data_IF_559172486720
#
_entry.id   IF_559172486720
#
_cell.length_a   1.000
_cell.length_b   1.000
_cell.length_c   1.000
_cell.angle_alpha   90.00
_cell.angle_beta   90.00
_cell.angle_gamma   90.00
#
_symmetry.space_group_name_H-M   'P 1'
#
loop_
_entity.id
_entity.type
_entity.pdbx_description
1 polymer ?
#
# COMPACT_ATOMS: atom_id res chain seq x y z
N UNK A 1 58.28 2.46 17.58
CA UNK A 1 56.25 1.67 17.80
C UNK A 1 55.28 2.36 17.78
N UNK A 2 55.01 3.53 17.74
CA UNK A 2 54.26 4.85 18.26
C UNK A 2 53.29 5.31 17.03
N UNK A 3 54.13 5.49 15.94
CA UNK A 3 53.69 6.03 14.58
C UNK A 3 52.25 5.01 14.15
N UNK A 4 52.46 3.50 14.18
CA UNK A 4 51.53 2.56 13.51
C UNK A 4 50.08 3.05 14.61
N UNK A 5 50.28 3.02 16.02
CA UNK A 5 48.71 3.33 16.44
C UNK A 5 48.56 4.51 16.12
N UNK A 6 49.57 5.90 15.81
CA UNK A 6 48.60 6.92 15.92
C UNK A 6 47.44 6.78 14.47
N UNK A 7 47.99 6.19 13.41
CA UNK A 7 47.27 5.82 11.83
C UNK A 7 46.34 5.26 12.71
N UNK A 8 46.24 3.77 13.34
CA UNK A 8 45.34 2.94 13.46
C UNK A 8 44.00 4.15 13.87
N UNK A 9 44.00 4.78 15.19
CA UNK A 9 42.53 5.60 15.50
C UNK A 9 41.78 5.84 14.44
N UNK A 10 42.59 6.81 13.38
CA UNK A 10 41.56 7.78 12.23
C UNK A 10 41.43 6.52 11.63
N UNK A 11 41.98 5.71 11.60
CA UNK A 11 41.18 4.84 10.11
C UNK A 11 40.21 4.06 11.05
N UNK A 12 40.24 3.33 12.29
CA UNK A 12 39.51 3.07 12.98
C UNK A 12 37.67 3.75 12.87
N UNK A 13 37.98 4.94 13.18
CA UNK A 13 37.36 6.11 13.07
C UNK A 13 36.23 6.42 11.64
N UNK A 14 37.09 6.28 10.65
CA UNK A 14 36.52 6.21 9.20
C UNK A 14 34.96 5.09 8.95
N UNK A 15 36.01 4.36 9.16
CA UNK A 15 35.39 2.81 9.16
C UNK A 15 34.36 2.26 10.15
N UNK A 16 34.74 2.89 11.27
CA UNK A 16 33.26 3.10 12.30
C UNK A 16 32.08 4.09 12.07
N UNK A 17 32.20 5.36 10.92
CA UNK A 17 31.10 6.29 10.55
C UNK A 17 30.76 5.92 9.31
N UNK A 18 31.69 4.93 8.53
CA UNK A 18 31.06 4.66 7.39
C UNK A 18 30.12 3.38 7.95
N UNK A 19 30.28 2.46 8.98
CA UNK A 19 29.33 1.46 9.66
C UNK A 19 28.05 2.08 10.22
N UNK A 20 28.31 3.25 10.61
CA UNK A 20 27.08 3.83 11.43
C UNK A 20 25.97 4.22 10.03
N UNK A 21 26.40 5.05 9.54
CA UNK A 21 26.11 5.85 8.45
C UNK A 21 25.55 4.64 6.89
N UNK A 22 26.33 3.39 6.86
CA UNK A 22 25.25 2.01 6.31
C UNK A 22 23.93 1.55 7.20
N UNK A 23 24.66 1.52 8.31
CA UNK A 23 23.26 0.88 9.41
C UNK A 23 22.22 1.94 9.71
N UNK A 24 22.17 3.13 9.47
CA UNK A 24 21.52 4.24 9.58
C UNK A 24 20.60 4.44 8.12
N UNK A 25 21.03 4.00 7.47
CA UNK A 25 20.37 3.90 5.53
C UNK A 25 19.77 2.53 5.56
N UNK A 26 20.12 1.50 6.02
CA UNK A 26 19.39 -0.04 6.31
C UNK A 26 18.59 0.27 7.00
N UNK A 27 18.21 0.59 8.24
CA UNK A 27 17.38 1.23 9.38
C UNK A 27 16.51 1.86 8.24
N UNK A 28 17.00 3.20 8.26
CA UNK A 28 15.89 4.39 6.90
C UNK A 28 14.83 3.33 6.36
N UNK A 29 15.33 2.38 5.04
CA UNK A 29 14.44 1.44 4.49
C UNK A 29 13.80 0.71 4.90
N UNK A 30 14.33 0.03 6.22
CA UNK A 30 13.72 -0.70 6.82
C UNK A 30 12.25 -0.37 7.19
N UNK A 31 12.61 0.84 7.86
CA UNK A 31 10.92 1.29 8.67
C UNK A 31 10.16 1.71 7.72
N UNK A 32 10.82 2.22 6.49
CA UNK A 32 9.92 2.34 4.93
C UNK A 32 9.01 1.60 4.33
N UNK A 33 9.81 0.44 4.06
CA UNK A 33 9.08 -0.86 4.01
C UNK A 33 8.08 -1.68 4.96
N UNK A 34 8.37 -1.64 6.01
CA UNK A 34 7.91 -2.20 7.57
C UNK A 34 6.00 -0.87 7.38
N UNK A 35 6.85 0.18 6.93
CA UNK A 35 4.72 1.14 7.23
C UNK A 35 4.64 1.03 6.00
N UNK A 36 4.63 0.46 4.48
CA UNK A 36 4.42 -0.36 3.19
C UNK A 36 3.67 -1.29 3.51
N UNK A 37 4.68 -2.52 4.37
CA UNK A 37 3.79 -3.53 4.40
C UNK A 37 2.50 -3.41 5.32
N UNK A 38 2.55 -2.68 6.21
CA UNK A 38 1.36 -2.63 7.46
C UNK A 38 0.19 -1.61 6.52
N UNK A 39 0.83 -0.48 5.53
CA UNK A 39 -0.31 0.03 5.14
C UNK A 39 -1.09 -0.83 3.95
N UNK A 40 -0.78 -2.02 3.24
CA UNK A 40 -0.64 -3.08 2.63
C UNK A 40 -1.48 -3.65 2.95
N UNK A 41 -1.28 -4.42 3.89
CA UNK A 41 -1.92 -5.49 4.89
C UNK A 41 -3.58 -5.10 4.59
N UNK A 42 -3.87 -3.75 5.68
CA UNK A 42 -5.19 -2.85 5.67
C UNK A 42 -5.77 -3.34 4.15
N UNK A 43 -4.76 -2.44 3.18
CA UNK A 43 -5.57 -2.53 1.98
C UNK A 43 -6.16 -3.96 1.38
N UNK A 44 -5.02 -5.29 1.51
CA UNK A 44 -5.36 -6.35 0.90
C UNK A 44 -6.07 -6.99 1.90
N UNK A 45 -6.68 -6.66 3.05
CA UNK A 45 -7.92 -7.35 3.86
C UNK A 45 -9.46 -6.42 3.44
N UNK A 46 -9.21 -5.38 3.15
CA UNK A 46 -10.23 -4.77 2.52
C UNK A 46 -10.47 -5.29 1.46
N UNK A 47 -9.63 -5.07 0.57
CA UNK A 47 -9.79 -5.88 -0.85
C UNK A 47 -10.61 -7.51 -0.81
N UNK A 48 -9.86 -8.22 -0.04
CA UNK A 48 -10.43 -9.72 0.34
C UNK A 48 -11.96 -9.67 0.92
N UNK A 49 -12.26 -8.75 1.62
CA UNK A 49 -13.51 -8.71 2.05
C UNK A 49 -14.38 -8.46 1.15
N UNK A 50 -14.18 -8.03 -0.17
CA UNK A 50 -15.30 -7.08 -1.53
C UNK A 50 -14.89 -8.49 -2.10
N UNK A 51 -13.78 -8.92 -2.25
CA UNK A 51 -14.00 -10.39 -3.24
C UNK A 51 -14.52 -11.70 -2.80
N UNK A 52 -14.44 -11.58 -1.07
CA UNK A 52 -15.48 -12.69 -0.23
C UNK A 52 -17.04 -12.39 -0.83
N UNK A 53 -17.71 -10.74 -0.83
CA UNK A 53 -18.51 -10.48 -0.67
C UNK A 53 -19.31 -10.89 -2.40
N UNK A 54 -18.87 -10.25 -3.18
CA UNK A 54 -18.83 -10.98 -4.11
C UNK A 54 -18.81 -12.57 -4.60
N UNK A 55 -17.97 -13.02 -4.32
CA UNK A 55 -18.18 -14.82 -4.17
C UNK A 55 -18.75 -15.41 -3.56
N UNK A 56 -19.65 -14.89 -2.77
CA UNK A 56 -21.11 -15.60 -1.49
C UNK A 56 -22.06 -14.67 -1.90
N UNK A 57 -22.46 -13.67 -2.90
CA UNK A 57 -23.55 -13.30 -3.27
C UNK A 57 -24.24 -12.29 -2.40
N UNK A 58 -23.39 -11.91 -1.22
CA UNK A 58 -22.88 -10.68 -0.69
C UNK A 58 -23.64 -11.40 1.16
N UNK A 59 -23.68 -12.46 1.08
CA UNK A 59 -23.01 -13.24 2.57
C UNK A 59 -22.09 -13.32 2.87
N UNK A 60 -22.24 -12.35 4.25
CA UNK A 60 -20.79 -12.25 4.75
C UNK A 60 -20.60 -12.54 6.26
N UNK A 61 -22.20 -13.52 6.81
CA UNK A 61 -22.00 -14.29 7.51
C UNK A 61 -21.12 -15.31 8.19
N UNK A 62 -20.41 -15.95 7.24
CA UNK A 62 -19.12 -16.66 7.80
C UNK A 62 -17.99 -16.47 7.63
N UNK A 63 -17.82 -15.19 7.42
CA UNK A 63 -15.95 -14.55 7.19
C UNK A 63 -15.46 -13.94 8.36
N UNK A 64 -16.43 -13.45 9.26
CA UNK A 64 -16.12 -12.86 10.31
C UNK A 64 -15.98 -11.31 9.65
N UNK A 65 -16.27 -11.10 9.27
CA UNK A 65 -16.13 -10.25 8.22
C UNK A 65 -16.17 -8.81 8.93
N UNK A 66 -17.42 -8.38 9.61
CA UNK A 66 -17.67 -7.43 10.51
C UNK A 66 -16.21 -7.06 11.37
N UNK A 67 -16.12 -7.99 11.96
CA UNK A 67 -14.70 -8.26 13.12
C UNK A 67 -13.85 -7.67 12.26
N UNK A 68 -13.16 -8.25 10.72
CA UNK A 68 -12.38 -7.69 10.21
C UNK A 68 -12.31 -6.56 9.68
N UNK A 69 -13.34 -5.72 9.14
CA UNK A 69 -14.03 -4.70 9.00
C UNK A 69 -13.37 -3.75 10.09
N UNK A 70 -13.74 -3.81 11.43
CA UNK A 70 -13.60 -3.23 12.20
C UNK A 70 -11.84 -3.28 12.91
N UNK A 71 -11.28 -4.56 12.80
CA UNK A 71 -9.56 -3.80 12.64
C UNK A 71 -9.07 -3.06 11.50
N UNK A 72 -9.99 -3.29 10.68
CA UNK A 72 -9.11 -2.72 9.52
C UNK A 72 -9.67 -1.08 9.81
N UNK A 73 -10.49 -0.82 9.91
CA UNK A 73 -11.32 0.53 10.52
C UNK A 73 -9.86 1.13 11.81
N UNK A 74 -9.84 0.31 12.62
CA UNK A 74 -8.81 0.64 13.70
C UNK A 74 -7.35 1.34 13.38
N UNK A 75 -7.07 -0.09 12.33
CA UNK A 75 -5.37 0.33 11.61
C UNK A 75 -5.13 1.38 10.73
N UNK A 76 -6.18 1.67 10.12
CA UNK A 76 -6.24 2.65 8.73
C UNK A 76 -6.45 3.71 9.46
N UNK A 77 -6.99 3.90 10.59
CA UNK A 77 -7.23 5.54 11.34
C UNK A 77 -6.02 6.03 11.67
N UNK A 78 -4.70 4.91 12.17
CA UNK A 78 -3.85 5.53 12.75
C UNK A 78 -2.29 5.44 11.48
N UNK A 79 -2.92 4.61 10.68
CA UNK A 79 -1.68 4.44 9.35
C UNK A 79 -2.19 5.29 8.61
N UNK A 80 -3.07 5.40 8.20
CA UNK A 80 -3.67 6.88 7.05
C UNK A 80 -4.14 7.74 7.13
N UNK A 81 -4.51 7.82 8.58
CA UNK A 81 -5.59 9.33 8.84
C UNK A 81 -7.39 8.97 8.63
N UNK A 82 -7.97 9.85 8.79
CA UNK A 82 -9.83 10.14 8.79
C UNK A 82 -9.84 9.50 7.84
N UNK A 83 -9.52 9.89 6.32
CA UNK A 83 -9.91 9.80 4.94
C UNK A 83 -10.46 8.20 4.43
N UNK A 84 -9.20 7.51 4.78
CA UNK A 84 -9.61 6.08 4.48
C UNK A 84 -10.33 5.46 5.62
N UNK A 85 -9.64 5.84 6.68
CA UNK A 85 -11.25 5.26 8.24
C UNK A 85 -12.68 5.66 7.34
N UNK A 86 -12.75 6.49 7.05
CA UNK A 86 -14.02 7.04 7.08
C UNK A 86 -14.59 6.01 5.80
N UNK A 87 -13.72 5.92 4.65
CA UNK A 87 -14.10 5.24 3.60
C UNK A 87 -14.40 3.65 3.98
N UNK A 88 -13.50 3.17 4.65
CA UNK A 88 -13.63 1.52 5.32
C UNK A 88 -14.90 1.63 6.07
N UNK A 89 -15.62 2.98 6.97
CA UNK A 89 -16.45 3.08 7.70
C UNK A 89 -18.07 2.93 6.60
N UNK A 90 -17.26 3.49 5.83
CA UNK A 90 -18.72 3.51 5.00
C UNK A 90 -19.47 2.19 3.96
N UNK A 91 -17.62 1.89 3.46
CA UNK A 91 -18.26 0.21 3.50
C UNK A 91 -18.90 -0.61 4.35
N UNK A 92 -18.48 -0.44 5.67
CA UNK A 92 -19.28 -1.62 6.66
C UNK A 92 -20.33 -1.07 6.83
N UNK A 93 -21.34 0.44 6.23
CA UNK A 93 -22.19 0.54 6.59
C UNK A 93 -23.39 0.10 5.93
N UNK A 94 -22.97 0.53 4.23
CA UNK A 94 -23.53 -0.61 2.97
C UNK A 94 -23.36 -1.82 3.11
N UNK A 95 -22.56 -2.82 3.43
CA UNK A 95 -22.56 -4.24 3.79
C UNK A 95 -24.24 -4.08 4.59
N UNK A 96 -23.92 -3.81 5.65
CA UNK A 96 -24.65 -3.75 6.85
C UNK A 96 -26.38 -3.30 6.31
N UNK A 97 -26.33 -2.64 5.81
CA UNK A 97 -27.69 -1.93 4.94
C UNK A 97 -28.22 -3.01 3.85
N UNK A 98 -27.70 -3.45 3.23
CA UNK A 98 -27.25 -4.51 2.08
C UNK A 98 -27.69 -6.02 2.68
N UNK A 99 -27.33 -6.49 3.56
CA UNK A 99 -27.44 -7.45 4.60
C UNK A 99 -29.17 -7.25 5.18
N UNK A 100 -29.11 -6.40 5.72
CA UNK A 100 -30.78 -6.03 6.31
C UNK A 100 -31.81 -6.27 5.41
N UNK A 101 -31.24 -5.39 3.98
CA UNK A 101 -32.36 -5.18 2.86
C UNK A 101 -32.54 -6.82 2.39
N UNK A 102 -31.51 -7.52 1.93
CA UNK A 102 -31.56 -9.01 1.56
C UNK A 102 -32.81 -9.70 2.80
N UNK A 103 -31.96 -9.04 3.97
CA UNK A 103 -33.07 -10.50 5.37
C UNK A 103 -34.34 -10.17 5.13
N UNK A 104 -34.61 -9.03 4.73
CA UNK A 104 -35.99 -8.35 4.69
C UNK A 104 -36.59 -8.87 3.39
N UNK A 105 -35.88 -9.47 2.42
CA UNK A 105 -36.51 -9.74 1.50
C UNK A 105 -37.08 -11.22 1.40
N UNK A 106 -36.29 -11.80 1.96
CA UNK A 106 -36.85 -13.23 2.33
C UNK A 106 -37.76 -13.50 2.61
N UNK A 107 -38.42 -12.47 3.88
CA UNK A 107 -39.47 -12.58 4.59
C UNK A 107 -40.63 -11.91 3.86
N UNK A 108 -40.67 -10.98 2.69
CA UNK A 108 -42.01 -10.47 1.70
C UNK A 108 -42.09 -11.46 1.24
N UNK A 109 -43.75 -11.20 0.98
CA UNK A 109 -44.38 -12.32 0.08
C UNK A 109 -44.05 -12.19 -1.39
N UNK A 110 -44.35 -12.76 -2.33
CA UNK A 110 -43.83 -12.97 -3.93
C UNK A 110 -44.05 -11.45 -4.49
N UNK A 111 -45.27 -11.06 -4.31
CA UNK A 111 -46.05 -10.16 -5.29
C UNK A 111 -46.66 -9.18 -4.61
N UNK A 112 -45.66 -7.98 -4.18
CA UNK A 112 -45.93 -7.13 -3.60
C UNK A 112 -45.22 -5.79 -3.73
N UNK A 113 -45.86 -4.52 -4.16
CA UNK A 113 -44.96 -3.13 -4.09
C UNK A 113 -43.69 -3.05 -3.30
N UNK A 114 -43.63 -3.60 -2.04
CA UNK A 114 -42.83 -3.69 -1.37
C UNK A 114 -41.37 -4.46 -1.33
N UNK A 115 -41.56 -5.28 -2.46
CA UNK A 115 -40.99 -6.49 -2.73
C UNK A 115 -39.94 -5.94 -3.91
N UNK A 116 -40.59 -5.23 -4.59
CA UNK A 116 -39.92 -4.23 -5.82
C UNK A 116 -38.87 -3.23 -5.39
N UNK A 117 -39.53 -2.30 -4.62
CA UNK A 117 -38.64 -1.59 -3.77
C UNK A 117 -37.71 -1.45 -3.13
N UNK A 118 -37.42 -2.95 -2.16
CA UNK A 118 -36.56 -3.74 -1.59
C UNK A 118 -35.74 -3.90 -2.99
N UNK A 119 -36.05 -4.71 -3.81
CA UNK A 119 -34.87 -5.08 -4.91
C UNK A 119 -34.21 -4.14 -5.39
N UNK A 120 -34.78 -2.92 -5.71
CA UNK A 120 -34.15 -1.70 -6.42
C UNK A 120 -33.39 -1.04 -5.42
N UNK A 121 -33.51 -1.17 -4.59
CA UNK A 121 -32.92 -0.41 -3.17
C UNK A 121 -31.46 -1.76 -3.23
N UNK A 122 -31.12 -2.46 -3.27
CA UNK A 122 -30.39 -3.53 -3.69
C UNK A 122 -29.30 -3.40 -4.26
N UNK A 123 -29.97 -2.96 -5.68
CA UNK A 123 -30.08 -3.09 -7.04
C UNK A 123 -28.90 -1.96 -7.03
N UNK A 124 -29.35 -0.59 -5.90
CA UNK A 124 -28.63 0.72 -6.09
C UNK A 124 -27.21 0.44 -5.25
N UNK A 125 -27.43 -0.23 -4.10
CA UNK A 125 -26.22 -0.32 -3.00
C UNK A 125 -25.40 -1.79 -4.03
N UNK A 126 -25.69 -2.33 -4.47
CA UNK A 126 -24.64 -3.31 -4.93
C UNK A 126 -23.78 -2.10 -6.34
N UNK A 127 -24.51 -1.72 -6.97
CA UNK A 127 -24.15 -0.45 -7.69
C UNK A 127 -22.62 0.31 -7.13
N UNK A 128 -22.86 0.45 -6.04
CA UNK A 128 -22.19 1.30 -4.98
C UNK A 128 -20.91 0.21 -4.62
N UNK A 129 -20.87 -0.99 -4.91
CA UNK A 129 -19.76 -2.15 -4.40
C UNK A 129 -19.16 -2.02 -6.01
N UNK A 130 -19.95 -2.14 -6.61
CA UNK A 130 -18.82 -2.18 -8.04
C UNK A 130 -17.60 -1.34 -8.22
N UNK A 131 -18.52 -0.02 -8.29
CA UNK A 131 -17.73 1.24 -7.86
C UNK A 131 -16.40 1.81 -6.90
N UNK A 132 -16.71 1.07 -5.95
CA UNK A 132 -16.46 1.79 -4.55
C UNK A 132 -15.16 0.97 -4.65
N UNK A 133 -14.61 -0.52 -5.06
CA UNK A 133 -12.73 -0.92 -4.84
C UNK A 133 -12.14 -0.55 -5.52
N UNK A 134 -12.34 0.59 -6.71
CA UNK A 134 -11.84 1.56 -7.98
C UNK A 134 -11.00 2.83 -6.85
N UNK A 135 -12.52 3.24 -6.15
CA UNK A 135 -12.49 4.79 -5.59
C UNK A 135 -11.55 4.56 -4.51
N UNK A 136 -11.46 3.34 -3.93
CA UNK A 136 -11.11 3.11 -2.79
C UNK A 136 -9.51 3.04 -3.03
N UNK A 137 -9.01 2.16 -3.88
CA UNK A 137 -7.94 1.76 -4.40
C UNK A 137 -7.05 3.62 -4.79
N UNK A 138 -7.75 4.36 -5.39
CA UNK A 138 -7.11 5.50 -5.64
C UNK A 138 -7.18 6.16 -4.50
N UNK A 139 -7.89 6.15 -3.65
CA UNK A 139 -7.29 6.56 -2.34
C UNK A 139 -6.56 6.52 -1.37
N UNK A 140 -6.00 4.67 -1.54
CA UNK A 140 -4.94 4.15 -1.25
C UNK A 140 -3.39 4.76 -1.94
N UNK A 141 -3.49 4.92 -3.31
CA UNK A 141 -2.47 5.12 -3.91
C UNK A 141 -1.10 6.23 -3.62
N UNK A 142 -2.04 6.94 -2.89
CA UNK A 142 -0.55 8.29 -2.60
C UNK A 142 -0.06 7.38 -1.18
N UNK A 143 -0.45 6.45 -0.91
CA UNK A 143 0.02 5.61 0.28
C UNK A 143 0.88 4.19 -0.02
N UNK A 144 0.36 3.78 -0.80
CA UNK A 144 0.81 2.63 -1.36
C UNK A 144 1.69 2.26 -2.41
N UNK A 145 2.22 3.97 -2.91
CA UNK A 145 2.97 3.79 -4.08
C UNK A 145 4.37 3.87 -3.77
N UNK A 146 5.19 2.79 -3.86
CA UNK A 146 6.78 3.37 -3.18
C UNK A 146 7.70 4.14 -4.28
N UNK A 147 6.87 5.29 -4.40
CA UNK A 147 7.98 6.37 -5.08
C UNK A 147 9.43 6.27 -4.53
N UNK A 148 10.14 5.77 -4.13
CA UNK A 148 11.63 5.70 -4.05
C UNK A 148 12.26 4.91 -5.03
N UNK A 149 12.05 5.51 -6.16
CA UNK A 149 13.73 5.66 -7.30
C UNK A 149 14.55 5.26 -6.56
N UNK A 150 15.26 3.77 -5.90
CA UNK A 150 16.48 3.40 -5.57
C UNK A 150 17.57 4.89 -5.74
N UNK A 151 17.58 4.97 -4.18
CA UNK A 151 18.52 6.22 -4.07
C UNK A 151 20.04 5.60 -4.32
N UNK A 152 20.39 6.46 -5.16
CA UNK A 152 21.90 5.41 -5.67
C UNK A 152 23.22 5.50 -4.40
N UNK A 153 23.46 4.16 -4.35
CA UNK A 153 24.96 4.77 -3.70
C UNK A 153 26.04 5.85 -3.78
N UNK A 154 26.98 6.41 -3.10
CA UNK A 154 28.15 7.42 -3.74
C UNK A 154 28.46 6.35 -4.91
N UNK A 155 29.55 5.12 -4.23
CA UNK A 155 29.77 3.97 -5.22
C UNK A 155 29.56 3.72 -6.60
N UNK A 156 28.30 3.79 -6.68
CA UNK A 156 27.09 3.52 -8.09
C UNK A 156 27.01 5.12 -8.94
N UNK A 157 26.92 6.00 -7.76
CA UNK A 157 27.25 7.34 -8.35
C UNK A 157 28.62 7.68 -8.58
N UNK A 158 29.59 6.88 -8.30
CA UNK A 158 30.82 7.60 -8.78
C UNK A 158 31.07 6.71 -10.23
N UNK A 159 30.94 5.42 -10.19
CA UNK A 159 30.75 4.60 -11.36
C UNK A 159 29.85 5.17 -12.17
N UNK A 160 28.75 5.52 -12.52
CA UNK A 160 28.21 6.03 -13.41
C UNK A 160 28.81 7.23 -13.82
N UNK A 161 29.24 7.45 -13.02
CA UNK A 161 30.05 9.19 -13.66
C UNK A 161 31.49 8.75 -13.99
N UNK A 162 31.85 7.44 -14.03
CA UNK A 162 32.97 6.85 -14.53
C UNK A 162 32.11 6.30 -15.91
N UNK A 163 31.12 5.80 -16.27
CA UNK A 163 30.91 5.41 -17.64
C UNK A 163 30.49 6.61 -18.35
N UNK A 164 29.75 7.80 -18.14
CA UNK A 164 29.64 8.72 -18.53
C UNK A 164 30.93 9.66 -18.94
N UNK A 165 32.02 9.61 -18.78
CA UNK A 165 33.68 9.87 -19.44
C UNK A 165 34.10 9.19 -20.20
N UNK A 166 33.67 7.58 -19.85
CA UNK A 166 33.99 6.38 -20.95
C UNK A 166 33.65 6.64 -22.35
N UNK A 167 32.15 6.93 -22.17
CA UNK A 167 31.14 7.09 -23.11
C UNK A 167 31.74 8.57 -24.14
N UNK A 168 31.84 9.27 -23.57
CA UNK A 168 32.29 10.40 -24.39
C UNK A 168 34.29 10.38 -25.02
N UNK A 169 34.74 9.89 -24.25
CA UNK A 169 35.83 9.54 -24.78
C UNK A 169 36.01 8.40 -25.88
N UNK A 170 35.21 7.29 -26.13
CA UNK A 170 34.91 6.54 -27.29
C UNK A 170 34.25 6.95 -28.60
N UNK A 171 32.79 8.10 -28.20
CA UNK A 171 32.74 8.76 -29.22
C UNK A 171 33.44 9.76 -29.86
N UNK A 172 34.81 10.60 -28.96
CA UNK A 172 35.85 11.21 -29.99
C UNK A 172 36.42 10.21 -30.90
N UNK A 173 36.93 9.22 -30.43
CA UNK A 173 37.64 8.32 -31.24
C UNK A 173 37.26 7.59 -32.37
N UNK A 174 35.89 7.68 -32.75
CA UNK A 174 35.11 6.80 -33.48
C UNK A 174 35.38 8.92 -35.02
N UNK A 175 35.17 9.82 -34.48
CA UNK A 175 34.74 10.58 -34.95
C UNK A 175 36.87 11.01 -36.27
N UNK A 176 37.43 10.79 -35.06
CA UNK A 176 38.76 10.51 -35.69
C UNK A 176 39.41 9.55 -36.40
N UNK A 177 38.65 8.64 -37.39
CA UNK A 177 39.00 7.86 -37.95
C UNK A 177 39.06 8.32 -39.39
N UNK A 178 39.84 8.65 -40.16
CA UNK A 178 39.51 9.83 -41.47
C UNK A 178 39.50 8.46 -42.57
#
# INVERSE_FOLDING_TARGET
MQTLAALLTPTIAIIALMIAFLQWRTAHQKVVLDLFERRRKVYDEVHNIIVYFWTNDGNLTGFHAGQRLAHAYAESRFLFGEEISNAINSLKATILDLSALKGKLEKLPSDGVAREENIERIIDLEKIFETWPLTFSELCMPYLKLDQRRIRTPMEWLRDRNNLRLSHADDVSLSRRP
#
